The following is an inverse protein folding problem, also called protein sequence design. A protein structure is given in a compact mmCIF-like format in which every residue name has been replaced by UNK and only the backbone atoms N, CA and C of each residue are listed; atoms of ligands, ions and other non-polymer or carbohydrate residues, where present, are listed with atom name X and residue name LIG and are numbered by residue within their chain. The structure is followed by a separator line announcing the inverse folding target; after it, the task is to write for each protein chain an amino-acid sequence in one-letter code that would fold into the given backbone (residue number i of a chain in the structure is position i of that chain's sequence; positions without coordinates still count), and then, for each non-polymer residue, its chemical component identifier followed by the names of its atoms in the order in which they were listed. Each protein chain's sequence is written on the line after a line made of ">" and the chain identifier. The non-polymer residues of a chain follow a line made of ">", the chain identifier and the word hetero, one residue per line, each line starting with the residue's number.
data_IF_268762168099
#
_entry.id   IF_268762168099
#
_cell.length_a   1.000
_cell.length_b   1.000
_cell.length_c   1.000
_cell.angle_alpha   90.00
_cell.angle_beta   90.00
_cell.angle_gamma   90.00
#
_symmetry.space_group_name_H-M   'P 1'
#
loop_
_entity.id
_entity.type
_entity.pdbx_description
1 polymer ?
#
# COMPACT_ATOMS: atom_id res chain seq x y z
N UNK A 1 -129.09 -111.64 -38.87
CA UNK A 1 -128.23 -110.82 -37.95
C UNK A 1 -126.76 -111.10 -38.15
N UNK A 2 -125.91 -111.93 -39.06
CA UNK A 2 -124.67 -111.42 -39.57
C UNK A 2 -124.44 -110.48 -40.30
N UNK A 3 -125.19 -109.41 -40.99
CA UNK A 3 -125.20 -108.72 -41.86
C UNK A 3 -124.82 -107.41 -40.86
N UNK A 4 -125.55 -107.33 -39.39
CA UNK A 4 -125.29 -105.47 -38.68
C UNK A 4 -124.26 -105.68 -37.55
N UNK A 5 -123.90 -107.18 -37.60
CA UNK A 5 -122.53 -107.63 -37.00
C UNK A 5 -121.23 -107.21 -38.35
N UNK A 6 -121.58 -107.45 -39.49
CA UNK A 6 -119.84 -107.23 -40.30
C UNK A 6 -119.84 -105.89 -40.17
N UNK A 7 -120.87 -105.17 -40.15
CA UNK A 7 -121.05 -103.85 -40.45
C UNK A 7 -120.51 -102.94 -39.30
N UNK A 8 -120.79 -103.48 -38.55
CA UNK A 8 -120.30 -102.85 -36.78
C UNK A 8 -118.76 -102.87 -36.82
N UNK A 9 -117.90 -104.86 -36.88
CA UNK A 9 -116.89 -104.75 -37.17
C UNK A 9 -116.34 -103.99 -38.05
N UNK A 10 -116.92 -103.27 -39.43
CA UNK A 10 -115.96 -102.30 -40.42
C UNK A 10 -116.12 -101.15 -39.77
N UNK A 11 -117.12 -100.97 -39.51
CA UNK A 11 -116.97 -99.52 -38.30
C UNK A 11 -115.86 -99.27 -37.53
N UNK A 12 -115.84 -100.19 -36.86
CA UNK A 12 -114.75 -100.37 -35.35
C UNK A 12 -113.33 -100.46 -36.02
N UNK A 13 -112.91 -101.12 -36.84
CA UNK A 13 -111.91 -101.12 -37.73
C UNK A 13 -111.63 -99.83 -38.84
N UNK A 14 -112.68 -99.00 -39.04
CA UNK A 14 -112.38 -97.86 -39.63
C UNK A 14 -111.95 -96.84 -38.26
N UNK A 15 -112.85 -97.26 -37.44
CA UNK A 15 -112.89 -95.83 -36.30
C UNK A 15 -111.30 -96.40 -35.51
N UNK A 16 -110.66 -97.81 -35.33
CA UNK A 16 -109.43 -97.70 -34.93
C UNK A 16 -108.10 -97.04 -36.08
N UNK A 17 -108.48 -97.24 -37.10
CA UNK A 17 -107.71 -96.87 -38.23
C UNK A 17 -107.63 -95.16 -38.07
N UNK A 18 -108.56 -94.64 -38.10
CA UNK A 18 -108.57 -93.17 -37.74
C UNK A 18 -108.25 -93.10 -36.58
N UNK A 19 -108.27 -93.41 -35.62
CA UNK A 19 -107.42 -93.20 -33.97
C UNK A 19 -105.89 -93.26 -34.29
N UNK A 20 -105.19 -94.75 -35.05
CA UNK A 20 -104.16 -95.11 -34.74
C UNK A 20 -103.58 -93.85 -36.08
N UNK A 21 -104.07 -93.74 -36.87
CA UNK A 21 -103.70 -92.58 -37.98
C UNK A 21 -103.54 -91.23 -37.22
N UNK A 22 -104.50 -90.67 -36.20
CA UNK A 22 -104.54 -89.22 -35.86
C UNK A 22 -103.65 -89.42 -34.86
N UNK A 23 -103.72 -90.94 -33.40
CA UNK A 23 -102.11 -90.49 -32.68
C UNK A 23 -101.36 -90.89 -33.65
N UNK A 24 -100.87 -91.29 -34.72
CA UNK A 24 -99.40 -91.36 -35.34
C UNK A 24 -99.19 -89.41 -36.43
N UNK A 25 -100.15 -89.14 -36.55
CA UNK A 25 -100.20 -87.89 -36.73
C UNK A 25 -99.41 -86.98 -35.51
N UNK A 26 -100.74 -87.26 -34.59
CA UNK A 26 -100.01 -86.38 -33.47
C UNK A 26 -98.82 -86.52 -32.84
N UNK A 27 -98.29 -87.92 -32.77
CA UNK A 27 -97.09 -88.34 -32.48
C UNK A 27 -95.67 -88.00 -33.36
N UNK A 28 -96.24 -87.73 -34.59
CA UNK A 28 -95.37 -87.23 -35.15
C UNK A 28 -94.83 -85.82 -35.31
N UNK A 29 -96.36 -85.10 -35.16
CA UNK A 29 -96.08 -83.61 -34.40
C UNK A 29 -95.22 -83.45 -32.97
N UNK A 30 -95.83 -84.18 -32.27
CA UNK A 30 -95.16 -84.47 -31.05
C UNK A 30 -93.59 -84.29 -31.30
N UNK A 31 -92.79 -85.23 -32.15
CA UNK A 31 -91.42 -85.43 -32.80
C UNK A 31 -90.90 -84.64 -33.15
N UNK A 32 -91.65 -83.90 -33.92
CA UNK A 32 -91.33 -82.38 -34.82
C UNK A 32 -91.07 -81.63 -33.69
N UNK A 33 -91.83 -80.96 -33.02
CA UNK A 33 -91.92 -80.15 -31.88
C UNK A 33 -91.06 -79.74 -31.39
N UNK A 34 -90.36 -81.55 -30.32
CA UNK A 34 -89.49 -81.58 -29.79
C UNK A 34 -88.28 -81.65 -30.42
N UNK A 35 -88.03 -82.05 -31.74
CA UNK A 35 -86.71 -81.08 -32.23
C UNK A 35 -86.49 -80.19 -32.60
N UNK A 36 -87.77 -79.24 -33.13
CA UNK A 36 -87.69 -77.77 -32.79
C UNK A 36 -87.45 -77.39 -31.39
N UNK A 37 -88.06 -77.63 -30.22
CA UNK A 37 -87.57 -77.34 -29.17
C UNK A 37 -85.97 -77.77 -28.78
N UNK A 38 -85.53 -78.77 -29.40
CA UNK A 38 -84.46 -79.28 -28.78
C UNK A 38 -83.30 -78.40 -29.91
N UNK A 39 -83.72 -78.31 -31.13
CA UNK A 39 -82.72 -77.17 -32.12
C UNK A 39 -82.57 -75.84 -30.84
N UNK A 40 -83.59 -74.71 -30.55
CA UNK A 40 -83.88 -73.87 -30.28
C UNK A 40 -82.82 -73.59 -29.07
N UNK A 41 -83.32 -75.04 -27.82
CA UNK A 41 -82.44 -75.08 -26.96
C UNK A 41 -80.68 -75.29 -27.16
N UNK A 42 -80.62 -75.73 -28.43
CA UNK A 42 -78.98 -75.48 -28.27
C UNK A 42 -78.62 -74.43 -28.86
N UNK A 43 -79.47 -73.58 -29.49
CA UNK A 43 -79.03 -72.38 -30.07
C UNK A 43 -78.61 -71.00 -28.39
N UNK A 44 -80.09 -71.51 -27.68
CA UNK A 44 -79.69 -70.86 -26.64
C UNK A 44 -78.15 -71.36 -25.81
N UNK A 45 -78.14 -72.30 -25.85
CA UNK A 45 -76.69 -72.75 -24.98
C UNK A 45 -75.75 -72.73 -25.65
N UNK A 46 -75.80 -72.65 -27.29
CA UNK A 46 -74.28 -71.81 -28.02
C UNK A 46 -74.22 -69.96 -27.31
N UNK A 47 -75.52 -69.70 -27.31
CA UNK A 47 -75.77 -67.95 -26.85
C UNK A 47 -75.31 -67.66 -25.30
N UNK A 48 -75.71 -68.42 -24.51
CA UNK A 48 -74.88 -68.60 -23.45
C UNK A 48 -73.54 -68.78 -23.45
N UNK A 49 -73.23 -69.86 -23.74
CA UNK A 49 -71.52 -70.52 -23.66
C UNK A 49 -70.87 -69.22 -24.27
N UNK A 50 -71.45 -68.49 -25.49
CA UNK A 50 -70.61 -67.19 -26.02
C UNK A 50 -70.57 -66.20 -25.06
N UNK A 51 -71.65 -65.96 -24.56
CA UNK A 51 -71.58 -64.88 -23.62
C UNK A 51 -70.58 -65.32 -22.20
N UNK A 52 -70.89 -66.43 -21.87
CA UNK A 52 -69.85 -66.58 -20.57
C UNK A 52 -68.68 -66.44 -20.82
N UNK A 53 -68.21 -66.82 -22.04
CA UNK A 53 -66.45 -66.67 -22.85
C UNK A 53 -66.33 -64.74 -22.88
N UNK A 54 -67.02 -64.40 -23.75
CA UNK A 54 -67.35 -62.54 -23.05
C UNK A 54 -67.10 -62.18 -22.22
N UNK A 55 -67.65 -62.93 -21.30
CA UNK A 55 -67.85 -62.09 -19.68
C UNK A 55 -66.49 -62.74 -18.99
N UNK A 56 -66.16 -63.98 -19.53
CA UNK A 56 -64.99 -64.45 -18.45
C UNK A 56 -63.92 -62.94 -18.88
N UNK A 57 -63.66 -62.95 -20.65
CA UNK A 57 -62.77 -61.82 -21.16
C UNK A 57 -62.64 -60.72 -20.80
N UNK A 58 -63.85 -60.15 -20.41
CA UNK A 58 -64.49 -58.50 -19.83
C UNK A 58 -63.75 -59.04 -18.58
N UNK A 59 -64.15 -59.81 -17.69
CA UNK A 59 -63.55 -60.11 -16.16
C UNK A 59 -62.07 -59.99 -16.62
N UNK A 60 -61.10 -60.83 -17.04
CA UNK A 60 -59.88 -60.97 -17.34
C UNK A 60 -58.94 -59.93 -17.79
N UNK A 61 -59.64 -59.03 -18.91
CA UNK A 61 -59.50 -57.80 -19.37
C UNK A 61 -59.17 -56.44 -18.49
N UNK A 62 -60.47 -56.67 -17.43
CA UNK A 62 -61.01 -55.88 -16.29
C UNK A 62 -59.37 -55.88 -14.70
N UNK A 63 -58.93 -57.12 -14.75
CA UNK A 63 -58.69 -57.35 -13.77
C UNK A 63 -56.75 -56.96 -14.23
N UNK A 64 -56.61 -57.04 -15.37
CA UNK A 64 -55.35 -56.53 -16.18
C UNK A 64 -55.49 -55.30 -16.36
N UNK A 65 -56.18 -54.39 -17.16
CA UNK A 65 -56.75 -53.11 -16.52
C UNK A 65 -56.20 -52.80 -15.17
N UNK A 66 -56.75 -53.27 -14.00
CA UNK A 66 -56.32 -52.41 -12.74
C UNK A 66 -55.14 -52.72 -12.48
N UNK A 67 -54.32 -54.17 -12.51
CA UNK A 67 -53.01 -53.99 -12.22
C UNK A 67 -52.18 -52.81 -12.82
N UNK A 68 -52.84 -52.36 -14.51
CA UNK A 68 -51.87 -51.57 -14.99
C UNK A 68 -52.01 -50.42 -13.76
N UNK A 69 -53.38 -49.85 -13.77
CA UNK A 69 -53.87 -48.64 -13.23
C UNK A 69 -52.75 -48.62 -11.86
N UNK A 70 -53.30 -49.61 -11.10
CA UNK A 70 -52.01 -50.02 -9.84
C UNK A 70 -50.38 -49.51 -9.89
N UNK A 71 -50.14 -50.14 -11.18
CA UNK A 71 -48.72 -50.00 -11.17
C UNK A 71 -48.39 -48.55 -11.94
N UNK A 72 -49.33 -48.04 -12.61
CA UNK A 72 -49.25 -46.56 -12.87
C UNK A 72 -49.38 -45.52 -11.80
N UNK A 73 -50.60 -46.27 -10.39
CA UNK A 73 -50.51 -44.90 -9.51
C UNK A 73 -49.33 -45.55 -8.74
N UNK A 74 -48.57 -46.51 -8.53
CA UNK A 74 -47.41 -46.94 -7.93
C UNK A 74 -46.09 -45.66 -8.57
N UNK A 75 -45.86 -46.18 -9.66
CA UNK A 75 -45.18 -44.72 -10.28
C UNK A 75 -45.14 -43.61 -10.05
N UNK A 76 -46.26 -43.20 -10.33
CA UNK A 76 -47.08 -41.68 -9.61
C UNK A 76 -46.78 -41.47 -8.58
N UNK A 77 -46.62 -42.07 -7.60
CA UNK A 77 -46.33 -41.63 -6.36
C UNK A 77 -44.59 -41.99 -6.04
N UNK A 78 -43.96 -42.80 -7.04
CA UNK A 78 -42.43 -42.79 -6.59
C UNK A 78 -41.83 -41.34 -7.28
N UNK A 79 -42.38 -40.92 -8.43
CA UNK A 79 -42.28 -39.69 -9.25
C UNK A 79 -42.84 -38.68 -8.37
N UNK A 80 -43.53 -38.50 -7.76
CA UNK A 80 -44.29 -37.57 -6.54
C UNK A 80 -43.41 -37.25 -5.34
N UNK A 81 -42.49 -38.63 -4.62
CA UNK A 81 -41.55 -38.52 -3.87
C UNK A 81 -40.02 -38.18 -4.45
N UNK A 82 -39.58 -38.35 -5.25
CA UNK A 82 -38.67 -37.50 -6.13
C UNK A 82 -39.02 -36.46 -6.71
N UNK A 83 -39.78 -35.79 -6.80
CA UNK A 83 -39.91 -34.48 -7.14
C UNK A 83 -40.29 -33.39 -5.62
N UNK A 84 -40.48 -34.20 -4.72
CA UNK A 84 -40.43 -33.68 -3.62
C UNK A 84 -39.06 -33.47 -2.60
N UNK A 85 -38.25 -34.85 -3.40
CA UNK A 85 -37.02 -34.55 -2.81
C UNK A 85 -36.09 -33.61 -3.66
N UNK A 86 -36.61 -33.40 -4.64
CA UNK A 86 -35.69 -31.97 -5.51
C UNK A 86 -36.36 -30.91 -5.46
N UNK A 87 -37.27 -30.06 -4.59
CA UNK A 87 -37.55 -29.44 -4.59
C UNK A 87 -37.18 -29.78 -2.85
N UNK A 88 -36.90 -29.91 -2.05
CA UNK A 88 -35.81 -29.85 -0.96
C UNK A 88 -34.58 -29.65 -1.40
N UNK A 89 -33.72 -30.03 -2.19
CA UNK A 89 -32.44 -29.80 -2.90
C UNK A 89 -32.54 -28.46 -3.26
N UNK A 90 -33.57 -27.80 -3.77
CA UNK A 90 -33.39 -26.71 -5.16
C UNK A 90 -33.50 -25.83 -3.73
N UNK A 91 -34.52 -25.61 -2.13
CA UNK A 91 -34.73 -24.73 -1.19
C UNK A 91 -32.90 -24.93 -0.59
N UNK A 92 -32.34 -26.14 -0.54
CA UNK A 92 -31.06 -26.04 0.07
C UNK A 92 -30.35 -25.18 -0.44
N UNK A 93 -30.12 -25.17 -2.26
CA UNK A 93 -28.98 -24.60 -3.13
C UNK A 93 -29.34 -23.21 -2.42
N UNK A 94 -30.91 -22.61 -2.61
CA UNK A 94 -30.89 -21.63 -2.52
C UNK A 94 -31.00 -20.49 -1.39
N UNK A 95 -30.65 -21.45 -0.26
CA UNK A 95 -29.94 -20.62 1.29
C UNK A 95 -28.69 -20.91 0.96
N UNK A 96 -27.54 -21.77 0.61
CA UNK A 96 -26.27 -21.78 0.11
C UNK A 96 -26.16 -20.49 -0.46
N UNK A 97 -27.03 -20.12 -1.60
CA UNK A 97 -26.57 -19.00 -2.47
C UNK A 97 -26.70 -17.99 -1.71
N UNK A 98 -27.61 -17.62 -0.94
CA UNK A 98 -28.13 -16.39 -0.28
C UNK A 98 -26.72 -16.28 0.70
N UNK A 99 -26.24 -17.48 1.33
CA UNK A 99 -25.29 -17.45 2.71
C UNK A 99 -24.03 -17.08 1.48
N UNK A 100 -23.48 -17.70 0.41
CA UNK A 100 -22.30 -17.37 -0.16
C UNK A 100 -22.50 -15.73 -0.83
N UNK A 101 -23.87 -15.19 -1.45
CA UNK A 101 -24.00 -13.65 -1.49
C UNK A 101 -23.46 -12.80 -0.41
N UNK A 102 -23.74 -13.15 0.77
CA UNK A 102 -23.75 -12.24 2.41
C UNK A 102 -22.00 -12.46 2.35
N UNK A 103 -21.55 -13.64 3.03
CA UNK A 103 -20.06 -13.70 2.48
C UNK A 103 -19.14 -12.86 1.32
N UNK A 104 -19.46 -13.23 0.31
CA UNK A 104 -18.87 -12.01 -0.53
C UNK A 104 -19.20 -11.14 -0.60
N UNK A 105 -20.56 -10.27 -0.12
CA UNK A 105 -21.18 -9.27 0.45
C UNK A 105 -19.94 -8.50 2.12
N UNK A 106 -19.64 -9.29 2.59
CA UNK A 106 -19.00 -9.28 3.86
C UNK A 106 -17.45 -8.93 3.44
N UNK A 107 -16.74 -9.83 2.51
CA UNK A 107 -15.54 -10.19 2.09
C UNK A 107 -15.02 -8.64 1.26
N UNK A 108 -16.63 -7.73 0.18
CA UNK A 108 -15.99 -6.99 -0.27
C UNK A 108 -16.09 -5.52 0.60
N UNK A 109 -16.64 -5.38 1.84
CA UNK A 109 -17.01 -4.80 2.82
C UNK A 109 -16.05 -4.17 3.58
N UNK A 110 -15.52 -6.04 3.95
CA UNK A 110 -13.75 -5.58 4.58
C UNK A 110 -13.12 -5.40 4.00
N UNK A 111 -12.59 -5.52 2.67
CA UNK A 111 -11.83 -4.98 1.61
C UNK A 111 -12.01 -3.11 1.50
N UNK A 112 -12.84 -2.65 1.33
CA UNK A 112 -13.21 -1.84 1.30
C UNK A 112 -13.03 -0.95 2.36
N UNK A 113 -13.28 -1.28 3.45
CA UNK A 113 -12.72 -0.72 5.05
C UNK A 113 -10.94 -0.71 5.15
N UNK A 114 -10.50 -1.72 4.95
CA UNK A 114 -9.22 -2.32 4.91
C UNK A 114 -8.15 -1.28 3.73
N UNK A 115 -8.64 -0.84 2.38
CA UNK A 115 -8.48 0.29 1.53
C UNK A 115 -8.91 1.66 1.96
N UNK A 116 -9.89 1.72 2.76
CA UNK A 116 -10.26 3.22 3.20
C UNK A 116 -8.74 3.59 4.36
N UNK A 117 -8.84 2.33 5.43
CA UNK A 117 -7.64 2.37 6.34
C UNK A 117 -6.43 2.95 5.81
N UNK A 118 -5.63 2.27 4.75
CA UNK A 118 -4.54 1.99 4.13
C UNK A 118 -4.60 3.71 3.29
N UNK A 119 -5.36 4.24 2.61
CA UNK A 119 -5.10 5.32 2.12
C UNK A 119 -4.94 6.81 3.03
N UNK A 120 -5.88 6.55 4.34
CA UNK A 120 -5.97 6.93 5.64
C UNK A 120 -4.34 7.35 6.07
N UNK A 121 -3.49 6.01 6.33
CA UNK A 121 -2.35 5.39 6.89
C UNK A 121 -1.68 6.70 5.98
N UNK A 122 -1.62 6.42 4.47
CA UNK A 122 -0.72 7.04 2.88
C UNK A 122 -0.72 8.60 3.67
N UNK A 123 -2.01 8.81 3.86
CA UNK A 123 -2.17 10.46 4.01
C UNK A 123 -1.64 10.84 5.50
N UNK A 124 -1.49 10.09 6.51
CA UNK A 124 -0.74 10.18 7.33
C UNK A 124 1.28 10.33 7.50
N UNK A 125 1.50 9.44 6.15
CA UNK A 125 2.68 9.28 5.99
C UNK A 125 3.22 10.56 5.09
N UNK A 126 2.49 10.89 4.39
CA UNK A 126 2.44 11.92 3.18
C UNK A 126 3.14 13.19 4.24
N UNK A 127 2.14 13.69 5.17
CA UNK A 127 1.98 14.98 6.27
C UNK A 127 2.95 14.73 6.94
N UNK A 128 3.95 13.71 7.60
CA UNK A 128 4.82 13.25 7.98
C UNK A 128 6.15 13.79 7.19
N UNK A 129 5.50 13.30 5.56
CA UNK A 129 7.19 13.59 4.88
C UNK A 129 7.36 15.07 4.67
N UNK A 130 6.24 15.77 4.76
CA UNK A 130 6.18 17.01 4.59
C UNK A 130 6.73 18.10 5.79
N UNK A 131 6.09 17.71 7.20
CA UNK A 131 7.06 18.26 8.22
C UNK A 131 8.69 17.85 8.95
N UNK A 132 8.78 16.54 7.70
CA UNK A 132 9.89 16.38 7.66
C UNK A 132 10.62 17.06 6.74
N UNK A 133 10.24 17.34 5.97
CA UNK A 133 10.84 18.39 4.79
C UNK A 133 10.57 19.95 5.39
N UNK A 134 9.91 20.47 6.33
CA UNK A 134 9.95 21.45 6.84
C UNK A 134 11.18 21.68 8.18
N UNK A 135 10.95 20.80 8.66
CA UNK A 135 12.53 20.58 9.72
C UNK A 135 13.85 20.08 8.88
N UNK A 136 14.23 19.94 7.72
CA UNK A 136 15.40 19.85 7.22
C UNK A 136 15.68 21.16 6.30
N UNK A 137 14.38 21.69 6.05
CA UNK A 137 14.88 23.53 5.61
C UNK A 137 14.59 24.24 6.49
N UNK A 138 14.53 24.01 7.86
CA UNK A 138 15.02 24.89 8.82
C UNK A 138 16.36 24.63 9.71
N UNK A 139 16.52 23.68 9.91
CA UNK A 139 17.83 22.97 9.89
C UNK A 139 18.92 23.24 9.40
N UNK A 140 18.84 23.52 7.49
CA UNK A 140 19.77 24.20 6.93
C UNK A 140 19.95 25.68 6.82
N UNK A 141 18.86 26.48 7.14
CA UNK A 141 18.67 27.62 7.76
C UNK A 141 19.49 28.05 8.89
N UNK A 142 19.41 27.23 9.86
CA UNK A 142 20.34 27.10 11.05
C UNK A 142 21.69 26.90 10.83
N UNK A 143 22.18 26.05 9.85
CA UNK A 143 23.47 25.79 9.63
C UNK A 143 23.90 27.05 8.80
N UNK A 144 23.25 27.61 7.55
CA UNK A 144 23.81 28.82 6.88
C UNK A 144 24.04 30.10 8.24
N UNK A 145 23.40 30.37 9.13
CA UNK A 145 23.28 31.44 10.10
C UNK A 145 24.57 30.96 10.86
N UNK A 146 24.69 29.79 11.63
CA UNK A 146 25.85 29.38 12.25
C UNK A 146 27.18 29.61 11.40
N UNK A 147 27.43 28.89 10.09
CA UNK A 147 28.62 29.39 8.80
C UNK A 147 29.12 31.23 8.96
N UNK A 148 27.70 31.95 8.76
CA UNK A 148 27.62 33.50 8.63
C UNK A 148 28.50 33.78 9.52
N UNK A 149 28.28 33.98 11.04
CA UNK A 149 28.39 34.08 12.42
C UNK A 149 30.23 34.07 12.54
N UNK A 150 30.30 32.83 11.88
CA UNK A 150 31.82 32.06 11.82
C UNK A 150 32.51 32.79 10.68
N UNK A 151 32.02 33.04 9.70
CA UNK A 151 32.83 33.66 8.58
C UNK A 151 32.88 35.26 9.14
N UNK A 152 32.22 36.10 9.54
CA UNK A 152 31.99 37.08 10.33
C UNK A 152 32.87 36.94 11.53
N UNK A 153 33.52 36.51 12.17
CA UNK A 153 33.83 36.13 13.25
C UNK A 153 35.66 35.85 12.77
N UNK A 154 35.76 35.29 12.16
CA UNK A 154 36.97 34.65 10.59
C UNK A 154 37.67 36.12 10.39
N UNK A 155 36.55 36.68 9.90
CA UNK A 155 36.81 38.21 9.29
C UNK A 155 37.09 39.04 10.16
N UNK A 156 36.97 39.76 11.40
CA UNK A 156 37.13 40.45 12.37
C UNK A 156 38.06 40.44 13.03
N UNK A 157 38.71 38.48 13.72
CA UNK A 157 40.17 37.96 13.82
C UNK A 157 41.30 38.28 12.91
N UNK A 158 40.48 38.61 11.56
CA UNK A 158 42.09 38.58 10.67
C UNK A 158 41.99 40.15 10.29
N UNK A 159 41.46 41.06 10.41
CA UNK A 159 41.41 42.33 10.54
C UNK A 159 42.21 43.06 12.26
N UNK A 160 41.85 42.59 12.97
CA UNK A 160 42.19 42.22 14.05
C UNK A 160 44.13 42.04 14.35
N UNK A 161 44.04 40.80 13.63
CA UNK A 161 45.27 40.35 13.83
C UNK A 161 46.21 41.51 13.07
N UNK A 162 45.85 41.94 11.63
CA UNK A 162 46.51 42.88 10.80
C UNK A 162 47.08 44.22 11.43
N UNK A 163 45.87 44.33 12.09
CA UNK A 163 46.08 45.96 12.67
C UNK A 163 46.73 45.89 13.80
N UNK A 164 47.34 45.18 14.72
CA UNK A 164 47.49 44.27 15.92
C UNK A 164 49.46 44.46 15.31
N UNK A 165 49.54 43.68 14.08
CA UNK A 165 51.11 43.87 13.69
C UNK A 165 51.63 45.13 13.13
N UNK A 166 50.53 45.68 12.48
CA UNK A 166 51.02 47.23 11.78
C UNK A 166 51.06 48.06 12.97
N UNK A 167 50.40 48.35 14.25
CA UNK A 167 50.70 48.73 15.65
C UNK A 167 51.94 48.48 15.97
N UNK A 168 52.18 46.86 15.91
CA UNK A 168 53.44 46.38 16.36
C UNK A 168 55.02 46.91 15.86
N UNK A 169 54.33 47.12 14.25
CA UNK A 169 55.84 47.50 13.38
C UNK A 169 55.69 49.02 13.72
N UNK A 170 54.89 49.86 13.74
CA UNK A 170 55.07 51.32 14.64
C UNK A 170 56.07 51.23 15.29
N UNK A 171 55.09 50.74 16.70
CA UNK A 171 55.83 51.00 17.91
C UNK A 171 57.54 50.49 18.21
N UNK A 172 57.79 49.52 17.64
CA UNK A 172 58.82 48.71 16.97
C UNK A 172 60.19 49.88 16.71
N UNK A 173 59.28 50.49 15.64
CA UNK A 173 60.31 52.07 14.57
C UNK A 173 60.28 52.82 16.01
N UNK A 174 59.15 53.38 16.38
CA UNK A 174 59.33 54.36 17.24
C UNK A 174 60.26 54.34 18.16
N UNK A 175 59.99 52.67 19.28
CA UNK A 175 60.87 52.59 20.01
C UNK A 175 62.10 52.88 19.66
N UNK A 176 62.45 52.30 18.58
CA UNK A 176 64.06 52.27 17.85
C UNK A 176 64.53 53.91 17.75
N UNK A 177 63.96 54.79 16.94
CA UNK A 177 63.73 56.31 17.13
C UNK A 177 64.13 56.88 18.51
N UNK A 178 63.33 56.51 19.16
CA UNK A 178 63.22 57.50 20.67
C UNK A 178 64.70 56.93 21.33
N UNK A 179 65.00 55.36 21.54
CA UNK A 179 66.12 54.86 21.80
C UNK A 179 67.73 55.74 21.24
N UNK A 180 67.14 55.55 19.26
CA UNK A 180 68.60 56.28 19.24
C UNK A 180 68.60 57.95 19.84
N UNK A 181 67.33 58.39 19.85
CA UNK A 181 67.85 59.83 20.31
C UNK A 181 68.07 60.20 21.30
N UNK A 182 67.69 58.94 22.47
CA UNK A 182 68.39 58.94 23.81
C UNK A 182 70.01 58.93 23.61
N UNK A 183 70.44 58.22 23.10
CA UNK A 183 71.75 57.40 23.36
C UNK A 183 72.52 58.44 22.03
N UNK A 184 72.03 59.27 21.44
CA UNK A 184 72.53 60.58 20.88
C UNK A 184 72.65 61.66 21.91
N UNK A 185 71.91 61.52 22.10
CA UNK A 185 71.82 63.12 23.39
C UNK A 185 72.75 62.50 24.50
N UNK A 186 72.75 61.52 24.86
CA UNK A 186 74.06 60.75 25.69
C UNK A 186 74.92 61.02 25.77
N UNK A 187 75.42 60.61 24.13
CA UNK A 187 76.64 61.00 23.96
C UNK A 187 77.22 62.18 23.15
N UNK A 188 76.43 62.77 23.07
CA UNK A 188 76.74 64.83 22.88
C UNK A 188 76.71 65.23 24.02
N UNK A 189 76.16 64.65 25.27
CA UNK A 189 76.64 65.15 26.56
C UNK A 189 77.57 64.95 27.33
N UNK A 190 78.13 63.58 26.50
CA UNK A 190 79.81 63.56 27.48
C UNK A 190 80.76 63.83 26.62
N UNK A 191 80.63 63.95 25.45
CA UNK A 191 81.85 64.82 24.39
C UNK A 191 81.98 65.82 24.93
N UNK A 192 80.52 66.92 25.60
CA UNK A 192 80.76 68.53 25.94
C UNK A 192 81.04 67.99 27.71
N UNK A 193 81.00 66.67 28.21
CA UNK A 193 81.90 67.07 29.40
C UNK A 193 83.36 66.71 29.49
N UNK A 194 83.72 65.56 28.30
CA UNK A 194 85.16 65.80 28.03
C UNK A 194 85.75 67.22 28.04
N UNK A 195 85.30 68.09 27.20
CA UNK A 195 85.44 69.41 26.90
C UNK A 195 85.33 70.54 28.07
N UNK A 196 85.38 70.43 29.13
CA UNK A 196 85.13 70.97 30.25
C UNK A 196 86.15 70.85 30.99
N UNK A 197 86.83 72.49 31.45
CA UNK A 197 88.11 72.96 32.40
C UNK A 197 87.28 73.39 33.73
N UNK A 198 87.91 72.49 34.62
CA UNK A 198 86.86 72.19 35.95
C UNK A 198 87.35 74.40 36.62
N UNK A 199 88.92 74.60 36.29
CA UNK A 199 88.78 75.79 36.45
C UNK A 199 88.66 77.62 35.43
N UNK A 200 88.17 77.08 34.44
CA UNK A 200 88.05 77.88 33.10
C UNK A 200 86.23 78.27 33.02
N UNK A 201 85.62 77.31 33.22
CA UNK A 201 84.56 76.84 32.88
C UNK A 201 83.44 78.00 33.74
N UNK A 202 82.66 78.87 33.11
CA UNK A 202 81.41 79.81 33.72
C UNK A 202 80.29 78.66 34.96
N UNK A 203 80.27 79.13 36.15
CA UNK A 203 79.01 78.75 36.63
C UNK A 203 78.10 78.27 36.24
N UNK A 204 77.42 78.84 35.58
CA UNK A 204 76.24 78.08 34.90
C UNK A 204 76.15 77.45 34.01
N UNK A 205 77.40 76.84 33.09
CA UNK A 205 77.58 75.80 32.37
C UNK A 205 77.64 74.77 33.18
N UNK A 206 78.32 74.74 34.07
CA UNK A 206 78.46 73.82 35.54
C UNK A 206 77.08 73.39 35.79
N UNK A 207 76.35 74.31 36.71
CA UNK A 207 75.16 73.99 36.99
C UNK A 207 74.03 72.96 35.82
N UNK A 208 74.33 73.90 34.60
CA UNK A 208 72.98 73.06 33.79
C UNK A 208 73.82 71.58 33.28
N UNK A 209 74.99 71.46 33.15
CA UNK A 209 75.95 70.33 32.92
C UNK A 209 75.26 68.94 34.30
N UNK A 210 75.20 69.45 35.52
CA UNK A 210 74.86 68.95 36.79
C UNK A 210 73.31 68.68 37.06
N UNK A 211 72.58 69.54 36.23
CA UNK A 211 71.59 69.21 36.32
C UNK A 211 71.37 67.94 35.19
N UNK A 212 71.89 68.26 34.03
CA UNK A 212 71.76 67.14 33.26
C UNK A 212 72.60 65.37 33.67
N UNK A 213 73.57 65.71 34.67
CA UNK A 213 73.64 64.36 35.20
C UNK A 213 72.88 64.02 36.12
N UNK A 214 71.89 64.69 36.66
CA UNK A 214 70.82 64.39 37.53
C UNK A 214 69.45 64.11 37.33
N UNK A 215 69.10 64.76 35.82
CA UNK A 215 68.28 63.87 34.82
C UNK A 215 69.08 62.49 34.42
N UNK A 216 70.25 62.24 34.09
CA UNK A 216 70.56 60.72 34.06
C UNK A 216 70.94 59.81 34.45
N UNK A 217 70.89 60.59 36.09
CA UNK A 217 70.97 59.45 37.39
C UNK A 217 69.00 58.95 37.57
N UNK A 218 68.40 60.17 36.96
CA UNK A 218 66.83 59.56 37.26
C UNK A 218 65.97 58.84 36.29
N UNK A 219 66.85 59.22 35.28
CA UNK A 219 66.28 58.02 33.86
C UNK A 219 66.68 56.78 34.25
N UNK A 220 68.00 56.38 34.66
CA UNK A 220 68.57 55.04 34.89
C UNK A 220 67.88 54.45 36.04
N UNK A 221 67.28 55.46 37.35
CA UNK A 221 66.73 55.29 38.23
C UNK A 221 65.11 54.52 37.65
N UNK A 222 64.68 55.38 37.41
CA UNK A 222 63.13 55.27 36.63
C UNK A 222 63.28 53.84 35.69
N UNK A 223 63.67 53.56 34.96
CA UNK A 223 63.89 52.22 33.99
C UNK A 223 64.29 50.88 35.05
N UNK A 224 64.38 50.84 36.34
CA UNK A 224 64.60 49.99 37.12
C UNK A 224 63.31 49.52 37.79
N UNK A 225 61.95 50.44 37.90
CA UNK A 225 61.15 50.67 38.89
C UNK A 225 59.90 50.86 38.23
N UNK A 226 59.52 51.89 36.76
CA UNK A 226 58.53 51.13 35.91
C UNK A 226 58.48 50.11 35.28
N UNK A 227 59.28 49.07 35.12
CA UNK A 227 59.46 47.60 34.40
C UNK A 227 58.49 47.27 34.80
N UNK A 228 58.70 46.61 36.27
CA UNK A 228 57.63 45.89 37.19
C UNK A 228 56.16 46.54 37.39
N UNK A 229 56.33 48.11 37.02
CA UNK A 229 54.72 48.79 37.54
C UNK A 229 54.23 48.30 36.00
N UNK A 230 54.76 48.79 35.18
CA UNK A 230 54.23 48.66 34.03
C UNK A 230 54.25 47.13 33.33
N UNK A 231 54.49 46.16 33.64
CA UNK A 231 54.17 44.54 33.94
C UNK A 231 53.26 44.24 34.24
N UNK A 232 52.49 44.98 35.68
CA UNK A 232 51.57 44.68 36.21
C UNK A 232 50.22 45.57 35.56
N UNK A 233 50.31 46.75 34.92
CA UNK A 233 49.52 47.25 34.08
C UNK A 233 49.14 46.42 33.30
N UNK A 234 49.98 46.02 32.22
CA UNK A 234 49.70 45.11 31.29
C UNK A 234 48.71 44.00 31.58
N UNK A 235 49.51 43.01 32.70
CA UNK A 235 48.60 42.30 32.76
C UNK A 235 47.36 42.33 33.26
N UNK A 236 46.81 43.51 33.79
CA UNK A 236 45.58 43.44 34.26
C UNK A 236 44.85 44.05 33.30
N UNK A 237 45.06 44.77 32.07
CA UNK A 237 44.48 44.62 30.85
C UNK A 237 44.25 43.72 29.85
N UNK A 238 45.91 42.61 30.35
CA UNK A 238 45.25 41.32 29.47
C UNK A 238 44.44 40.24 30.07
N UNK A 239 44.04 40.59 31.48
CA UNK A 239 43.10 40.29 32.39
C UNK A 239 41.46 40.57 32.07
N UNK A 240 41.45 41.79 32.13
CA UNK A 240 40.35 42.85 31.51
C UNK A 240 39.74 42.69 30.24
N UNK A 241 40.88 41.90 29.22
CA UNK A 241 40.37 42.10 27.67
C UNK A 241 40.05 40.45 28.37
N UNK A 242 40.66 39.18 28.67
CA UNK A 242 40.36 38.04 28.87
C UNK A 242 38.98 37.49 29.42
N UNK A 243 38.46 38.54 30.53
CA UNK A 243 36.98 38.71 31.18
C UNK A 243 36.41 38.91 30.06
N UNK A 244 36.57 39.96 29.29
CA UNK A 244 35.49 40.13 28.66
C UNK A 244 35.29 39.63 27.06
N UNK A 245 35.88 38.45 27.20
CA UNK A 245 36.00 37.79 26.10
C UNK A 245 35.52 36.28 26.63
N UNK A 246 35.26 35.96 27.77
CA UNK A 246 34.77 35.22 28.90
C UNK A 246 33.28 35.34 28.85
N UNK A 247 33.05 36.67 29.12
CA UNK A 247 31.52 37.15 28.63
C UNK A 247 30.74 37.06 28.01
N UNK A 248 31.80 37.28 26.01
CA UNK A 248 31.05 37.31 24.91
C UNK A 248 31.05 35.74 25.13
N UNK A 249 32.05 34.93 25.16
CA UNK A 249 31.24 33.57 25.33
C UNK A 249 30.41 32.96 25.94
N UNK A 250 30.25 33.84 27.20
CA UNK A 250 28.62 33.42 27.71
C UNK A 250 27.65 34.31 27.36
N UNK A 251 27.60 34.99 26.58
CA UNK A 251 26.33 35.08 26.06
C UNK A 251 26.05 34.46 24.81
N UNK A 252 27.30 34.25 24.16
CA UNK A 252 26.92 33.07 22.87
C UNK A 252 26.65 31.86 23.37
N UNK A 253 27.16 31.38 24.26
CA UNK A 253 26.32 30.25 25.11
C UNK A 253 24.73 30.00 25.30
N UNK A 254 24.38 31.43 25.72
CA UNK A 254 22.83 31.47 26.57
C UNK A 254 22.27 31.65 25.07
N UNK A 255 22.92 32.57 24.23
CA UNK A 255 21.98 32.02 22.99
C UNK A 255 21.88 30.85 22.40
N UNK A 256 22.82 30.24 22.13
CA UNK A 256 22.62 28.72 21.75
C UNK A 256 21.59 28.05 22.58
N UNK A 257 21.79 28.25 24.00
CA UNK A 257 20.74 27.62 24.71
C UNK A 257 19.60 27.65 24.88
N UNK A 258 19.45 28.96 24.53
CA UNK A 258 17.27 29.63 24.02
C UNK A 258 17.66 28.88 22.87
N UNK A 259 18.44 28.64 21.45
CA UNK A 259 18.50 28.24 20.10
C UNK A 259 17.60 26.49 20.79
N UNK A 260 18.57 25.79 21.33
CA UNK A 260 18.32 24.62 21.88
C UNK A 260 17.11 24.37 22.23
N UNK A 261 17.06 25.30 23.57
CA UNK A 261 15.18 24.91 24.02
C UNK A 261 14.22 25.50 22.97
N UNK A 262 14.09 26.33 22.14
CA UNK A 262 13.29 26.34 20.71
C UNK A 262 13.35 25.17 20.06
N UNK A 263 14.23 24.26 19.75
CA UNK A 263 14.33 22.86 18.94
C UNK A 263 14.05 22.13 19.95
N UNK A 264 13.91 21.88 20.87
CA UNK A 264 13.69 20.78 21.86
C UNK A 264 11.85 21.17 21.68
N UNK A 265 11.51 22.80 22.08
CA UNK A 265 9.71 22.76 21.98
C UNK A 265 9.15 22.67 20.54
N UNK A 266 10.37 22.41 19.50
CA UNK A 266 9.48 22.10 18.16
C UNK A 266 9.32 20.12 18.10
N UNK A 267 10.45 19.74 18.45
CA UNK A 267 10.40 18.29 18.76
C UNK A 267 9.43 17.60 19.80
N UNK A 268 8.98 18.31 20.63
CA UNK A 268 8.05 18.35 21.72
C UNK A 268 6.51 18.36 21.25
N UNK A 269 6.39 19.49 19.98
CA UNK A 269 4.98 19.59 19.20
C UNK A 269 5.14 18.35 18.54
N UNK A 270 5.69 18.03 17.52
CA UNK A 270 5.68 16.60 17.04
C UNK A 270 5.60 15.40 17.51
N UNK A 271 6.28 15.23 18.64
CA UNK A 271 6.34 13.87 20.04
C UNK A 271 5.12 14.02 20.24
N UNK A 272 4.35 15.30 20.77
CA UNK A 272 2.72 14.81 20.94
C UNK A 272 1.83 14.77 19.75
N UNK A 273 1.55 15.34 18.96
CA UNK A 273 0.98 15.09 17.72
C UNK A 273 1.24 13.49 16.91
N UNK A 274 2.37 12.73 17.63
CA UNK A 274 2.45 11.34 17.21
C UNK A 274 1.61 10.38 18.61
N UNK A 275 0.79 10.90 19.32
CA UNK A 275 0.58 10.28 20.35
C UNK A 275 -1.00 9.38 20.13
N UNK A 276 -1.42 8.57 20.12
CA UNK A 276 -2.42 7.76 20.12
C UNK A 276 -3.13 8.51 20.97
N UNK A 277 -4.31 9.26 20.70
CA UNK A 277 -5.46 9.48 22.19
C UNK A 277 -5.69 8.00 22.27
N UNK A 278 -5.97 7.52 23.97
CA UNK A 278 -6.54 6.40 24.77
C UNK A 278 -8.04 6.62 24.44
N UNK A 279 -8.69 5.92 23.17
CA UNK A 279 -10.08 5.45 23.54
C UNK A 279 -10.59 5.19 25.06
N UNK A 280 -11.57 5.67 25.68
CA UNK A 280 -12.01 4.93 27.05
C UNK A 280 -12.50 4.10 26.52
N UNK A 281 -11.74 2.86 27.32
CA UNK A 281 -12.72 1.51 27.05
C UNK A 281 -13.47 1.27 28.68
N UNK A 282 -15.21 1.27 28.13
CA UNK A 282 -15.65 0.66 29.04
C UNK A 282 -15.58 -0.78 29.44
N UNK A 283 -15.80 -1.05 30.85
CA UNK A 283 -15.80 -2.21 31.30
C UNK A 283 -15.67 -3.44 30.70
N UNK A 284 -15.35 -4.36 30.61
CA UNK A 284 -16.10 -6.22 30.75
C UNK A 284 -15.39 -6.80 30.03
N UNK A 285 -15.11 -7.64 31.22
CA UNK A 285 -14.98 -9.25 31.35
C UNK A 285 -13.67 -10.00 31.25
N UNK A 286 -13.00 -10.66 31.69
CA UNK A 286 -11.92 -11.77 32.47
C UNK A 286 -10.61 -12.18 31.61
N UNK A 287 -10.30 -12.02 32.61
CA UNK A 287 -8.56 -13.01 32.68
C UNK A 287 -8.63 -14.58 32.25
N UNK A 288 -7.13 -14.51 31.57
CA UNK A 288 -7.04 -16.11 31.43
C UNK A 288 -5.67 -15.86 31.26
N UNK A 289 -4.60 -16.33 32.06
CA UNK A 289 -3.05 -16.45 31.97
C UNK A 289 -3.02 -17.88 31.14
N UNK A 290 -1.60 -17.41 30.57
CA UNK A 290 -0.71 -18.47 30.24
C UNK A 290 0.60 -18.18 29.86
N UNK A 291 1.97 -17.82 30.17
CA UNK A 291 3.05 -18.50 30.09
C UNK A 291 4.01 -17.62 28.81
N UNK A 292 4.87 -17.04 29.08
CA UNK A 292 6.45 -17.60 28.65
C UNK A 292 6.80 -17.57 27.43
N UNK A 293 7.33 -16.76 26.75
CA UNK A 293 8.08 -17.18 25.44
C UNK A 293 9.03 -16.03 24.94
N UNK A 294 10.17 -15.48 25.82
CA UNK A 294 11.48 -15.10 25.74
C UNK A 294 11.98 -15.06 24.23
N UNK A 295 11.67 -14.00 23.08
CA UNK A 295 12.99 -14.01 21.88
C UNK A 295 14.44 -13.15 22.80
N UNK A 296 15.45 -13.62 22.80
CA UNK A 296 16.54 -13.24 22.98
C UNK A 296 17.10 -12.09 21.64
N UNK A 297 17.42 -10.80 22.21
CA UNK A 297 18.01 -9.90 21.08
C UNK A 297 19.55 -9.88 21.07
N UNK A 298 20.50 -10.15 20.17
CA UNK A 298 21.73 -10.08 20.47
C UNK A 298 22.48 -8.58 20.80
N UNK A 299 23.34 -8.68 21.45
CA UNK A 299 23.97 -7.66 22.30
C UNK A 299 25.15 -6.99 21.06
N UNK A 300 24.99 -5.53 21.61
CA UNK A 300 25.93 -4.78 20.59
C UNK A 300 25.36 -3.89 20.34
N UNK A 301 25.17 -2.54 20.98
CA UNK A 301 25.43 -1.04 20.50
C UNK A 301 24.73 -0.37 21.64
N UNK A 302 25.90 0.12 22.95
CA UNK A 302 25.50 1.69 23.61
C UNK A 302 26.13 2.36 22.58
N UNK A 303 24.68 3.87 22.83
CA UNK A 303 25.43 5.21 22.32
C UNK A 303 26.30 5.67 23.11
N UNK A 304 27.64 6.31 22.42
CA UNK A 304 28.13 6.96 23.85
C UNK A 304 27.83 8.22 23.68
N UNK A 305 27.66 8.13 25.41
CA UNK A 305 27.14 9.21 26.26
C UNK A 305 28.49 10.27 26.13
N UNK A 306 27.85 11.64 25.57
CA UNK A 306 28.77 12.66 25.53
C UNK A 306 28.92 13.64 26.65
N UNK A 307 30.07 13.14 27.37
CA UNK A 307 30.29 14.44 28.10
C UNK A 307 31.39 14.62 27.55
N UNK A 308 31.94 16.10 28.05
CA UNK A 308 32.75 17.14 27.86
C UNK A 308 34.43 16.81 27.95
N UNK A 309 34.77 17.72 27.53
CA UNK A 309 36.64 18.30 27.41
C UNK A 309 37.78 17.50 26.95
N UNK A 310 38.86 17.49 25.88
CA UNK A 310 40.00 17.95 25.95
C UNK A 310 40.61 18.36 24.67
N UNK A 311 40.75 19.37 24.61
CA UNK A 311 42.46 19.79 23.82
C UNK A 311 42.61 20.14 22.54
N UNK A 312 42.87 20.61 21.75
CA UNK A 312 43.65 21.29 20.35
C UNK A 312 45.11 20.91 20.91
N UNK A 313 46.02 20.49 19.80
CA UNK A 313 46.34 21.14 18.19
C UNK A 313 47.07 19.88 17.29
N UNK A 314 47.56 19.72 16.52
CA UNK A 314 47.81 20.82 15.56
C UNK A 314 47.87 20.52 13.95
N UNK A 315 47.77 22.08 12.78
CA UNK A 315 47.78 22.07 11.74
C UNK A 315 49.41 21.36 11.07
N UNK A 316 49.51 21.49 10.44
CA UNK A 316 50.32 22.78 8.74
C UNK A 316 49.29 21.96 7.48
N UNK A 317 49.21 22.46 5.87
CA UNK A 317 50.24 24.46 5.43
C UNK A 317 49.06 24.19 4.50
N UNK A 318 48.63 25.66 4.02
CA UNK A 318 48.67 26.07 2.93
C UNK A 318 49.49 25.26 1.63
N UNK A 319 48.87 25.76 0.30
CA UNK A 319 48.03 26.78 -0.71
C UNK A 319 48.21 27.04 -1.85
N UNK A 320 47.86 27.38 -3.18
CA UNK A 320 46.98 28.22 -3.38
C UNK A 320 46.41 28.14 -4.79
N UNK A 321 44.99 28.47 -5.38
CA UNK A 321 45.00 29.32 -6.88
C UNK A 321 44.42 28.72 -7.97
N UNK A 322 43.28 29.39 -8.01
CA UNK A 322 43.26 30.12 -9.45
C UNK A 322 41.87 31.16 -9.50
N UNK A 323 41.67 32.22 -10.28
CA UNK A 323 40.56 33.16 -9.84
C UNK A 323 40.16 33.18 -11.41
N UNK A 324 39.00 33.25 -11.92
CA UNK A 324 38.79 34.46 -12.26
C UNK A 324 37.21 34.21 -13.00
N UNK A 325 36.72 35.55 -13.14
CA UNK A 325 35.90 36.28 -13.56
C UNK A 325 34.76 36.45 -14.40
N UNK A 326 33.48 36.55 -14.40
CA UNK A 326 33.06 37.72 -14.96
C UNK A 326 31.48 37.11 -15.92
N UNK A 327 30.73 37.94 -15.91
CA UNK A 327 29.74 38.54 -16.70
C UNK A 327 28.78 37.88 -17.46
N UNK A 328 27.28 37.92 -17.13
CA UNK A 328 26.18 37.96 -17.83
C UNK A 328 26.02 38.83 -18.93
N UNK A 329 25.13 38.46 -19.96
CA UNK A 329 24.03 39.90 -20.30
C UNK A 329 23.34 38.82 -21.34
N UNK A 330 21.55 38.89 -21.09
CA UNK A 330 20.66 38.35 -22.24
C UNK A 330 20.60 38.73 -23.63
N UNK A 331 19.83 38.37 -24.28
CA UNK A 331 18.67 39.04 -25.47
C UNK A 331 19.36 38.15 -26.64
N UNK A 332 17.90 37.21 -26.92
CA UNK A 332 16.41 37.02 -26.87
C UNK A 332 15.78 36.63 -28.00
N UNK A 333 14.75 36.04 -27.82
CA UNK A 333 13.74 35.41 -29.57
C UNK A 333 14.16 34.55 -29.39
N UNK A 334 12.98 33.33 -30.16
CA UNK A 334 11.16 33.83 -29.71
C UNK A 334 10.35 32.90 -30.01
N UNK A 335 9.36 33.35 -29.63
CA UNK A 335 7.84 32.18 -30.22
C UNK A 335 7.37 31.35 -29.72
N UNK A 336 6.20 31.42 -28.88
CA UNK A 336 4.97 30.05 -28.39
C UNK A 336 4.58 30.04 -29.17
N UNK A 337 2.89 29.39 -28.70
CA UNK A 337 2.23 29.95 -27.65
C UNK A 337 1.75 28.64 -27.38
N UNK A 338 1.75 28.65 -25.85
CA UNK A 338 0.12 27.88 -24.92
C UNK A 338 -1.26 28.14 -26.01
N UNK A 339 -2.24 27.22 -25.09
CA UNK A 339 -3.41 27.85 -24.80
C UNK A 339 -3.60 26.58 -23.86
N UNK A 340 -4.08 26.92 -22.87
CA UNK A 340 -4.81 26.82 -21.67
C UNK A 340 -6.78 26.51 -22.08
N UNK A 341 -7.33 25.61 -21.52
CA UNK A 341 -8.46 26.05 -20.77
C UNK A 341 -9.48 24.81 -20.62
N UNK A 342 -10.24 24.49 -19.60
CA UNK A 342 -11.11 23.33 -19.63
C UNK A 342 -12.74 23.25 -19.95
N UNK A 343 -13.05 22.18 -20.01
CA UNK A 343 -14.30 21.83 -20.33
C UNK A 343 -15.11 21.08 -19.37
N UNK A 344 -15.53 21.27 -18.33
CA UNK A 344 -16.46 20.26 -17.45
C UNK A 344 -17.64 20.10 -18.31
N UNK A 345 -18.05 18.92 -18.32
CA UNK A 345 -19.58 18.89 -18.81
C UNK A 345 -20.31 17.86 -17.87
N UNK A 346 -21.12 18.58 -17.20
CA UNK A 346 -22.28 18.40 -16.63
C UNK A 346 -23.32 17.27 -17.45
N UNK A 347 -23.98 15.93 -17.09
CA UNK A 347 -25.04 15.30 -17.86
C UNK A 347 -26.01 15.78 -17.03
N UNK A 348 -27.31 16.68 -17.13
CA UNK A 348 -28.55 16.68 -16.55
C UNK A 348 -29.62 15.20 -16.69
N UNK A 349 -29.89 14.80 -15.44
CA UNK A 349 -31.08 13.51 -15.25
C UNK A 349 -32.43 14.08 -16.23
N UNK A 350 -33.58 13.20 -16.88
CA UNK A 350 -34.56 13.78 -17.37
C UNK A 350 -35.30 13.10 -16.37
N UNK A 351 -36.91 14.19 -16.26
CA UNK A 351 -37.36 13.53 -14.94
C UNK A 351 -38.79 12.23 -15.52
N UNK A 352 -39.00 12.42 -14.36
CA UNK A 352 -40.34 10.90 -14.00
C UNK A 352 -41.45 11.89 -14.63
N UNK A 353 -42.65 11.29 -14.74
CA UNK A 353 -44.01 11.37 -14.90
C UNK A 353 -45.44 10.60 -15.31
N UNK A 354 -45.56 9.46 -14.62
CA UNK A 354 -46.63 8.95 -14.56
C UNK A 354 -47.09 7.95 -15.31
N UNK A 355 -48.56 6.98 -14.22
CA UNK A 355 -48.85 6.36 -14.47
C UNK A 355 -48.79 4.68 -14.71
N UNK A 356 -49.36 3.78 -13.87
CA UNK A 356 -49.51 2.28 -14.50
C UNK A 356 -50.92 1.99 -15.05
N UNK A 357 -51.01 0.47 -15.21
CA UNK A 357 -51.21 -0.70 -14.79
C UNK A 357 -51.31 -1.74 -15.49
N UNK A 358 -49.92 -2.50 -14.32
CA UNK A 358 -50.37 -4.29 -14.56
C UNK A 358 -50.52 -5.02 -15.71
N UNK A 359 -49.46 -5.53 -16.26
CA UNK A 359 -49.50 -7.10 -16.96
C UNK A 359 -47.99 -7.95 -16.35
N UNK A 360 -47.76 -8.91 -15.99
CA UNK A 360 -47.03 -9.75 -15.81
C UNK A 360 -46.00 -10.64 -17.01
N UNK A 361 -44.77 -10.18 -17.35
CA UNK A 361 -43.84 -11.13 -17.89
C UNK A 361 -42.63 -11.26 -17.62
N UNK A 362 -42.18 -12.74 -17.72
CA UNK A 362 -40.89 -13.12 -17.72
C UNK A 362 -39.57 -12.72 -17.85
N UNK A 363 -38.08 -12.84 -16.94
CA UNK A 363 -37.27 -12.58 -17.32
C UNK A 363 -36.59 -13.57 -17.88
N UNK A 364 -36.07 -13.64 -19.53
CA UNK A 364 -35.17 -13.73 -20.01
C UNK A 364 -34.30 -12.90 -20.87
N UNK A 365 -33.34 -13.29 -21.18
CA UNK A 365 -31.92 -12.54 -21.89
C UNK A 365 -31.89 -10.72 -21.09
N UNK A 366 -31.11 -11.12 -19.98
CA UNK A 366 -29.91 -10.75 -19.72
C UNK A 366 -28.99 -11.15 -19.12
N UNK A 367 -28.46 -12.63 -19.93
CA UNK A 367 -27.57 -13.54 -19.36
C UNK A 367 -26.30 -13.40 -20.85
N UNK A 368 -26.65 -13.43 -21.92
CA UNK A 368 -25.60 -13.76 -22.75
C UNK A 368 -25.29 -12.83 -23.30
N UNK A 369 -25.31 -11.62 -23.18
CA UNK A 369 -24.71 -10.32 -23.63
C UNK A 369 -23.84 -9.53 -22.77
N UNK A 370 -23.89 -10.06 -21.30
CA UNK A 370 -22.85 -10.18 -20.88
C UNK A 370 -21.68 -11.49 -20.43
N UNK A 371 -22.31 -12.09 -20.92
CA UNK A 371 -21.13 -13.63 -21.17
C UNK A 371 -20.42 -13.16 -22.56
N UNK A 372 -21.13 -13.07 -23.31
CA UNK A 372 -20.27 -12.46 -24.75
C UNK A 372 -19.27 -11.72 -24.75
N UNK A 373 -19.88 -10.47 -24.06
CA UNK A 373 -18.32 -9.42 -23.73
C UNK A 373 -17.43 -9.50 -23.09
N UNK A 374 -17.91 -10.89 -21.57
CA UNK A 374 -16.66 -11.43 -20.80
C UNK A 374 -15.94 -12.54 -21.87
N UNK A 375 -16.14 -13.04 -22.85
CA UNK A 375 -15.71 -14.13 -23.61
C UNK A 375 -14.83 -12.97 -24.56
N UNK A 376 -15.48 -12.12 -25.19
CA UNK A 376 -14.42 -10.85 -25.92
C UNK A 376 -13.53 -10.15 -25.07
N UNK A 377 -13.67 -9.98 -24.11
CA UNK A 377 -12.46 -9.59 -23.09
C UNK A 377 -11.83 -10.52 -22.68
N UNK A 378 -11.88 -12.08 -22.92
CA UNK A 378 -11.22 -12.93 -22.50
C UNK A 378 -10.47 -12.51 -24.03
N UNK A 379 -11.10 -12.94 -25.11
CA UNK A 379 -9.87 -13.22 -26.35
C UNK A 379 -8.97 -12.12 -26.59
N UNK A 380 -9.63 -11.26 -25.90
CA UNK A 380 -8.31 -9.75 -25.97
C UNK A 380 -7.12 -10.03 -25.24
N UNK A 381 -7.30 -10.37 -23.40
CA UNK A 381 -6.53 -10.87 -23.12
C UNK A 381 -5.32 -11.95 -23.12
N UNK A 382 -6.49 -12.66 -23.99
CA UNK A 382 -5.63 -14.33 -24.16
C UNK A 382 -4.81 -14.39 -25.41
N UNK A 383 -4.41 -12.92 -26.59
CA UNK A 383 -3.91 -12.48 -26.89
C UNK A 383 -3.18 -14.04 -28.37
N UNK A 384 -3.64 -13.90 -29.46
CA UNK A 384 -3.77 -15.01 -30.34
C UNK A 384 -1.98 -15.07 -30.14
N UNK A 385 -1.47 -16.29 -30.22
CA UNK A 385 -0.93 -17.21 -30.91
C UNK A 385 0.16 -16.69 -31.34
N UNK A 386 1.53 -16.84 -29.93
CA UNK A 386 2.75 -17.51 -30.52
C UNK A 386 3.83 -16.76 -31.57
N UNK A 387 3.86 -15.53 -31.90
CA UNK A 387 4.21 -15.38 -33.02
C UNK A 387 4.64 -13.70 -32.78
N UNK A 388 5.96 -13.20 -31.72
CA UNK A 388 6.99 -12.02 -32.12
C UNK A 388 5.96 -10.70 -30.97
N UNK A 389 6.14 -10.72 -29.81
CA UNK A 389 6.57 -9.83 -28.79
C UNK A 389 7.88 -9.80 -28.40
N UNK A 390 8.17 -8.54 -29.12
CA UNK A 390 9.69 -8.30 -29.56
C UNK A 390 10.20 -8.13 -28.01
N UNK A 391 11.52 -8.33 -27.87
CA UNK A 391 11.61 -8.01 -26.29
C UNK A 391 11.79 -6.53 -26.05
N UNK A 392 12.02 -5.58 -27.01
CA UNK A 392 11.83 -4.18 -27.06
C UNK A 392 10.51 -3.59 -26.28
N UNK A 393 9.74 -3.99 -26.27
CA UNK A 393 8.33 -3.63 -25.89
C UNK A 393 7.70 -4.27 -24.42
N UNK A 394 9.17 -5.21 -24.05
CA UNK A 394 8.68 -5.39 -22.26
C UNK A 394 9.36 -4.82 -21.47
N UNK A 395 10.13 -3.81 -21.61
CA UNK A 395 11.27 -2.73 -21.48
C UNK A 395 10.24 -1.99 -20.21
N UNK A 396 10.18 -1.67 -19.00
CA UNK A 396 9.27 -0.69 -18.43
C UNK A 396 10.49 0.84 -18.67
N UNK A 397 12.09 0.50 -19.09
CA UNK A 397 12.70 1.55 -19.21
C UNK A 397 13.15 1.98 -20.73
N UNK A 398 13.15 2.68 -21.23
CA UNK A 398 13.31 3.25 -22.62
C UNK A 398 14.74 3.10 -22.45
N UNK A 399 16.02 2.50 -23.58
CA UNK A 399 17.44 2.38 -23.51
C UNK A 399 18.26 1.36 -23.24
N UNK A 400 17.38 -0.02 -22.71
CA UNK A 400 18.31 -1.36 -23.02
C UNK A 400 19.00 -1.31 -23.84
N UNK A 401 20.26 -0.94 -24.79
CA UNK A 401 20.71 -2.00 -25.66
C UNK A 401 21.48 -3.63 -24.77
N UNK A 402 20.48 -4.74 -24.99
CA UNK A 402 21.28 -5.89 -24.90
C UNK A 402 22.24 -6.25 -25.76
N UNK A 403 22.90 -6.63 -25.08
CA UNK A 403 24.30 -7.07 -25.69
C UNK A 403 24.42 -8.13 -27.06
N UNK A 404 24.93 -8.06 -28.06
CA UNK A 404 24.60 -9.06 -28.90
C UNK A 404 24.72 -10.83 -28.94
N UNK A 405 25.07 -11.24 -27.71
CA UNK A 405 26.51 -12.31 -27.24
C UNK A 405 24.70 -12.53 -26.01
N UNK A 406 23.41 -12.08 -25.47
CA UNK A 406 22.49 -12.24 -24.81
C UNK A 406 21.91 -13.82 -24.96
N UNK A 407 22.30 -14.32 -24.48
CA UNK A 407 21.57 -16.01 -24.21
C UNK A 407 20.51 -15.85 -23.42
N UNK A 408 19.63 -15.88 -23.95
CA UNK A 408 18.33 -16.06 -22.72
C UNK A 408 18.44 -17.25 -22.19
N UNK A 409 18.64 -17.10 -21.02
CA UNK A 409 18.91 -18.32 -19.70
C UNK A 409 17.24 -19.56 -20.19
N UNK A 410 17.88 -20.48 -19.99
CA UNK A 410 16.88 -21.83 -19.77
C UNK A 410 16.16 -21.57 -18.17
N UNK A 411 15.07 -21.29 -18.48
CA UNK A 411 14.25 -21.33 -16.95
C UNK A 411 13.01 -21.97 -17.64
N UNK A 412 12.80 -23.06 -16.44
CA UNK A 412 11.67 -23.69 -15.85
C UNK A 412 10.63 -23.11 -16.02
N UNK A 413 9.27 -23.44 -16.94
CA UNK A 413 8.43 -22.42 -16.87
C UNK A 413 7.09 -22.97 -15.73
N UNK A 414 6.78 -21.67 -15.35
CA UNK A 414 5.89 -22.18 -14.31
C UNK A 414 4.38 -23.07 -14.63
N UNK A 415 4.82 -24.52 -13.84
CA UNK A 415 3.56 -25.50 -13.63
C UNK A 415 2.45 -25.24 -13.39
N UNK A 416 2.38 -24.45 -12.59
CA UNK A 416 1.23 -24.13 -11.85
C UNK A 416 0.84 -24.93 -10.49
N UNK A 417 1.75 -25.76 -10.35
CA UNK A 417 1.68 -26.97 -9.19
C UNK A 417 2.50 -26.10 -7.99
N UNK A 418 3.50 -25.34 -8.33
CA UNK A 418 4.70 -25.09 -6.73
C UNK A 418 4.30 -23.46 -6.81
N UNK A 419 4.05 -23.44 -5.60
CA UNK A 419 3.95 -21.78 -4.91
C UNK A 419 4.39 -20.91 -5.95
N UNK A 420 3.79 -19.68 -6.26
CA UNK A 420 3.49 -18.96 -6.99
C UNK A 420 5.00 -17.83 -6.37
N UNK A 421 5.14 -17.35 -4.94
CA UNK A 421 6.17 -16.66 -4.29
C UNK A 421 7.75 -17.52 -4.77
N UNK A 422 7.82 -18.49 -4.19
CA UNK A 422 8.68 -19.26 -4.62
C UNK A 422 9.21 -19.54 -5.94
N UNK A 423 8.34 -19.75 -7.19
CA UNK A 423 9.29 -19.93 -8.13
C UNK A 423 9.50 -18.24 -8.42
N UNK A 424 8.74 -17.09 -8.47
CA UNK A 424 9.18 -15.74 -8.63
C UNK A 424 10.76 -15.84 -8.07
N UNK A 425 10.88 -15.93 -6.80
CA UNK A 425 12.03 -15.60 -5.74
C UNK A 425 13.39 -16.49 -6.82
N UNK A 426 13.11 -18.02 -6.86
CA UNK A 426 14.04 -18.42 -8.14
C UNK A 426 14.30 -18.08 -9.10
N UNK A 427 13.28 -17.31 -9.56
CA UNK A 427 13.57 -16.38 -11.17
C UNK A 427 14.05 -15.19 -10.89
N UNK A 428 13.88 -14.59 -9.70
CA UNK A 428 14.98 -13.39 -9.43
C UNK A 428 16.30 -13.76 -8.95
N UNK A 429 16.60 -14.68 -8.62
CA UNK A 429 18.01 -15.11 -8.02
C UNK A 429 18.71 -15.89 -9.25
N UNK A 430 17.95 -16.25 -10.01
CA UNK A 430 18.57 -16.27 -11.60
C UNK A 430 18.76 -15.63 -12.71
N UNK A 431 17.98 -13.98 -12.33
CA UNK A 431 18.58 -13.30 -13.33
C UNK A 431 19.78 -11.91 -12.30
N UNK A 432 19.41 -12.31 -11.29
CA UNK A 432 20.73 -11.50 -10.47
C UNK A 432 22.27 -11.39 -11.28
N UNK A 433 22.82 -12.85 -11.78
CA UNK A 433 24.10 -12.53 -12.24
C UNK A 433 24.02 -11.26 -13.87
N UNK A 434 23.36 -11.04 -13.95
CA UNK A 434 22.63 -10.38 -15.20
C UNK A 434 22.46 -9.00 -15.21
N UNK A 435 22.29 -8.50 -13.92
CA UNK A 435 21.83 -7.13 -13.49
C UNK A 435 22.68 -6.71 -12.96
N UNK A 436 24.28 -7.01 -12.98
CA UNK A 436 25.51 -6.18 -13.05
C UNK A 436 26.44 -6.07 -13.79
N UNK A 437 25.75 -6.00 -14.78
CA UNK A 437 27.07 -5.87 -16.14
C UNK A 437 26.72 -4.19 -16.39
N UNK A 438 26.78 -3.41 -15.64
CA UNK A 438 27.42 -2.15 -15.48
C UNK A 438 28.52 -1.97 -15.90
N UNK A 439 28.96 -1.85 -16.57
CA UNK A 439 30.39 -1.63 -17.31
C UNK A 439 30.60 -1.29 -18.53
N UNK A 440 29.84 -0.37 -19.18
CA UNK A 440 30.30 -0.14 -20.62
C UNK A 440 31.21 1.42 -20.29
N UNK A 441 32.27 0.99 -21.16
CA UNK A 441 33.67 2.26 -20.79
C UNK A 441 33.36 3.16 -21.70
#
# INVERSE_FOLDING_TARGET
>A
MLKRKLETSLEEARQERWLSDDFSKKARAEKESCVKIGCFLKVADQEMCSKRVERDQITAEKERLKEVVAALKSRGAEREGELHGLQERVLLLEEELKAAQLSKEHLQNQRRYNLLALVEACGKVDEAESQLEELKETLEGWKRRCQDIADEVETQVRAATADAQLWKDRYIKLAWLANQALMNILQRLRATEDMVDPTRTPKEIKEFLEQCRKLKRKLTASHRYHTRSRTNDIEQATEELEQQNAEMRAEMRMEMGQMKEQINKMFEIITRNAAPTPVAATQGVALSTTTLGTPTYPSGFAPPTWNATAENPPVPQEQPGRNNSGAGRGQGSGTGPYLTLGATVYFHPPPESSRVPRSIQEPALLGSDKINALEERMRAIEGTSSHGIDAANLCLVPDIELPADFKVPKFEKYKGSSCPRVHLAMYCRKMAPYTQQDKIP
#
